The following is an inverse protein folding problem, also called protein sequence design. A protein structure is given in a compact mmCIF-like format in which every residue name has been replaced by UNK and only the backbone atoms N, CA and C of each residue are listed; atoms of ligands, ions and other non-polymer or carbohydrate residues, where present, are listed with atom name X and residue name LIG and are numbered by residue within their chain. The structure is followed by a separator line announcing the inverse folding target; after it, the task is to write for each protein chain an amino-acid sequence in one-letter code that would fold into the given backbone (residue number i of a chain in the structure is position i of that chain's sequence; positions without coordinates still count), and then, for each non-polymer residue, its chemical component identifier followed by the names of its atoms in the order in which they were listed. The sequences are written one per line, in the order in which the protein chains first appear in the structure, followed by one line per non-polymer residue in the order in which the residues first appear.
data_IF_973527075036
#
_entry.id   IF_973527075036
#
_cell.length_a   1.000
_cell.length_b   1.000
_cell.length_c   1.000
_cell.angle_alpha   90.00
_cell.angle_beta   90.00
_cell.angle_gamma   90.00
#
_symmetry.space_group_name_H-M   'P 1'
#
loop_
_entity.id
_entity.type
_entity.pdbx_description
1 polymer ?
#
# COMPACT_ATOMS: atom_id res chain seq x y z
N UNK A 1 23.70 46.41 -12.22
CA UNK A 1 23.11 45.72 -10.75
C UNK A 1 22.08 44.63 -10.99
N UNK A 2 22.06 43.62 -11.56
CA UNK A 2 21.33 42.35 -11.70
C UNK A 2 21.88 41.92 -10.22
N UNK A 3 20.54 41.82 -8.97
CA UNK A 3 19.76 41.27 -8.29
C UNK A 3 19.79 39.77 -8.83
N UNK A 4 20.58 38.67 -8.21
CA UNK A 4 19.98 37.47 -7.87
C UNK A 4 19.29 37.27 -6.56
N UNK A 5 18.36 36.85 -7.44
CA UNK A 5 17.42 36.29 -6.07
C UNK A 5 17.62 34.95 -5.78
N UNK A 6 18.15 34.40 -4.62
CA UNK A 6 17.98 32.93 -4.34
C UNK A 6 16.50 32.79 -4.11
N UNK A 7 16.49 32.08 -5.18
CA UNK A 7 15.18 30.88 -4.73
C UNK A 7 15.44 30.24 -3.50
N UNK A 8 14.94 30.62 -2.44
CA UNK A 8 14.75 29.02 -1.33
C UNK A 8 14.37 28.48 -1.87
N UNK A 9 14.80 27.02 -2.35
CA UNK A 9 14.67 25.94 -2.30
C UNK A 9 13.94 25.48 -0.91
N UNK A 10 12.55 25.63 -0.65
CA UNK A 10 12.59 24.93 0.89
C UNK A 10 11.90 23.70 0.24
N UNK A 11 13.34 22.78 0.84
CA UNK A 11 13.07 21.05 1.29
C UNK A 11 11.70 20.96 1.38
N UNK A 12 11.09 20.77 0.53
CA UNK A 12 9.55 20.40 1.20
C UNK A 12 9.54 18.42 1.25
N UNK A 13 9.82 18.29 2.26
CA UNK A 13 10.08 16.61 3.31
C UNK A 13 8.95 16.07 3.04
N UNK A 14 8.54 15.46 1.62
CA UNK A 14 7.30 15.02 1.23
C UNK A 14 6.71 13.83 2.47
N UNK A 15 5.90 14.33 3.25
CA UNK A 15 5.19 13.85 4.21
C UNK A 15 5.03 12.08 3.56
N UNK A 16 5.00 11.09 4.21
CA UNK A 16 4.72 10.04 3.88
C UNK A 16 3.13 9.80 3.74
N UNK A 17 2.35 9.09 2.65
CA UNK A 17 1.35 8.95 2.98
C UNK A 17 0.21 8.41 4.20
N UNK A 18 -0.63 8.92 4.34
CA UNK A 18 -1.41 8.03 5.47
C UNK A 18 -2.20 6.74 4.99
N UNK A 19 -1.68 5.54 5.00
CA UNK A 19 -2.60 4.32 4.60
C UNK A 19 -3.85 4.14 5.29
N UNK A 20 -4.08 4.78 6.35
CA UNK A 20 -5.35 4.78 6.78
C UNK A 20 -6.30 5.78 6.77
N UNK A 21 -5.87 6.56 5.43
CA UNK A 21 -7.24 7.70 4.97
C UNK A 21 -7.87 7.18 4.12
N UNK A 22 -8.79 6.84 4.44
CA UNK A 22 -10.20 5.87 3.94
C UNK A 22 -11.11 6.80 2.91
N UNK A 23 -10.79 8.34 3.15
CA UNK A 23 -11.76 9.40 2.09
C UNK A 23 -10.99 9.70 0.54
N UNK A 24 -9.91 9.82 0.71
CA UNK A 24 -9.08 10.58 -0.22
C UNK A 24 -8.41 9.41 -1.18
N UNK A 25 -6.91 8.78 -0.32
CA UNK A 25 -6.15 7.85 -1.42
C UNK A 25 -6.31 6.69 -1.61
N UNK A 26 -6.59 5.66 0.03
CA UNK A 26 -6.72 4.83 0.41
C UNK A 26 -8.14 3.94 0.83
N UNK A 27 -9.35 4.36 -0.17
CA UNK A 27 -10.59 4.15 -0.08
C UNK A 27 -10.79 2.79 0.44
N UNK A 28 -11.93 2.55 1.35
CA UNK A 28 -12.60 1.17 1.97
C UNK A 28 -13.38 0.86 0.41
N UNK A 29 -14.01 -0.34 0.59
CA UNK A 29 -14.93 -0.68 -0.59
C UNK A 29 -16.14 0.25 -0.36
N UNK A 30 -16.81 0.57 0.73
CA UNK A 30 -18.01 1.14 0.42
C UNK A 30 -17.57 2.52 -0.04
N UNK A 31 -16.66 2.98 -0.23
CA UNK A 31 -16.34 4.71 -0.69
C UNK A 31 -15.61 4.63 -2.48
N UNK A 32 -15.21 3.20 -2.56
CA UNK A 32 -14.84 2.88 -4.05
C UNK A 32 -15.94 3.35 -4.73
N UNK A 33 -15.40 4.32 -6.00
CA UNK A 33 -16.23 4.42 -7.41
C UNK A 33 -16.84 3.31 -8.00
N UNK A 34 -18.11 3.62 -8.16
CA UNK A 34 -18.74 2.58 -8.75
C UNK A 34 -18.19 2.84 -10.59
N UNK A 35 -18.55 1.40 -11.25
CA UNK A 35 -18.16 0.68 -12.57
C UNK A 35 -19.46 1.07 -13.29
N UNK A 36 -20.75 1.99 -12.54
CA UNK A 36 -21.55 1.41 -13.27
C UNK A 36 -22.19 3.14 -13.52
N UNK A 37 -21.38 4.14 -12.70
CA UNK A 37 -21.92 5.36 -12.80
C UNK A 37 -20.25 6.43 -12.95
N UNK A 38 -20.20 7.72 -13.12
CA UNK A 38 -18.82 8.52 -13.09
C UNK A 38 -19.05 9.19 -12.22
N UNK A 39 -18.08 8.46 -11.38
CA UNK A 39 -18.02 9.56 -9.98
C UNK A 39 -17.29 10.71 -10.11
N UNK A 40 -17.58 12.22 -10.30
CA UNK A 40 -17.00 13.23 -10.16
C UNK A 40 -16.21 13.63 -8.85
N UNK A 41 -16.36 12.60 -8.01
CA UNK A 41 -15.39 13.03 -6.51
C UNK A 41 -13.84 12.30 -7.17
N UNK A 42 -13.89 11.84 -7.97
CA UNK A 42 -13.03 10.70 -8.23
C UNK A 42 -12.34 11.49 -10.12
N UNK A 43 -13.37 11.88 -10.86
CA UNK A 43 -12.88 12.16 -12.34
C UNK A 43 -13.43 13.75 -12.50
N UNK A 44 -12.57 14.18 -13.10
CA UNK A 44 -13.14 15.52 -14.25
C UNK A 44 -13.32 15.34 -15.62
N UNK A 45 -14.55 16.19 -16.21
CA UNK A 45 -14.08 16.41 -17.64
C UNK A 45 -13.69 17.11 -18.13
N UNK A 46 -12.96 16.51 -19.10
CA UNK A 46 -12.15 17.51 -19.73
C UNK A 46 -12.61 17.82 -20.87
N UNK A 47 -13.68 17.24 -22.19
CA UNK A 47 -14.26 18.20 -22.56
C UNK A 47 -15.91 17.54 -22.78
N UNK A 48 -16.05 17.45 -22.00
CA UNK A 48 -18.01 16.47 -21.45
C UNK A 48 -17.73 14.89 -21.99
N UNK A 49 -16.64 14.57 -22.82
CA UNK A 49 -16.79 13.31 -22.98
C UNK A 49 -15.44 12.52 -22.60
N UNK A 50 -14.56 13.13 -22.51
CA UNK A 50 -13.31 12.44 -21.61
C UNK A 50 -13.56 12.56 -20.33
N UNK A 51 -13.22 11.72 -19.47
CA UNK A 51 -12.96 11.29 -17.66
C UNK A 51 -11.49 11.63 -17.76
N UNK A 52 -11.20 11.75 -16.61
CA UNK A 52 -9.70 11.99 -16.33
C UNK A 52 -9.46 11.81 -14.38
N UNK A 53 -9.20 10.89 -14.05
CA UNK A 53 -8.62 10.82 -12.50
C UNK A 53 -8.25 12.06 -12.27
N UNK A 54 -9.16 12.47 -11.06
CA UNK A 54 -8.63 13.75 -10.46
C UNK A 54 -7.61 13.57 -9.61
N UNK A 55 -7.36 12.38 -8.83
CA UNK A 55 -6.26 12.16 -7.72
C UNK A 55 -6.16 10.65 -8.12
N UNK A 56 -4.83 10.01 -7.28
CA UNK A 56 -4.85 8.85 -7.33
C UNK A 56 -5.55 7.71 -5.90
N UNK A 57 -5.90 6.76 -6.12
CA UNK A 57 -6.58 5.89 -4.94
C UNK A 57 -6.36 4.57 -5.32
N UNK A 58 -5.96 3.53 -4.08
CA UNK A 58 -5.42 2.52 -4.00
C UNK A 58 -6.24 2.06 -2.99
N UNK A 59 -7.35 0.55 -3.22
CA UNK A 59 -7.92 -0.36 -2.14
C UNK A 59 -6.67 -0.91 -1.90
N UNK A 60 -6.43 -0.68 -0.36
CA UNK A 60 -5.69 -2.05 0.66
C UNK A 60 -7.11 -3.02 1.18
N UNK A 61 -6.69 -4.41 0.87
CA UNK A 61 -7.10 -5.26 1.89
C UNK A 61 -6.10 -6.59 1.63
N UNK A 62 -6.43 -7.14 3.14
CA UNK A 62 -5.99 -8.35 3.39
C UNK A 62 -6.40 -9.82 2.26
N UNK A 63 -5.50 -10.48 1.87
CA UNK A 63 -6.25 -11.98 1.63
C UNK A 63 -6.51 -13.15 2.69
N UNK A 64 -7.73 -13.16 2.61
CA UNK A 64 -8.18 -14.18 3.73
C UNK A 64 -8.23 -15.70 2.96
N UNK A 65 -9.12 -15.82 1.72
CA UNK A 65 -8.84 -16.83 0.72
C UNK A 65 -8.59 -16.83 -0.56
N UNK A 66 -8.38 -17.91 -0.99
CA UNK A 66 -8.02 -17.87 -2.38
C UNK A 66 -8.69 -19.31 -3.04
N UNK A 67 -9.66 -19.05 -4.16
CA UNK A 67 -10.02 -19.95 -4.92
C UNK A 67 -10.13 -19.59 -6.39
N UNK A 68 -9.56 -21.19 -6.91
CA UNK A 68 -9.73 -20.89 -8.28
C UNK A 68 -11.24 -21.98 -9.10
N UNK A 69 -11.93 -21.62 -9.36
CA UNK A 69 -12.69 -21.88 -10.03
C UNK A 69 -13.17 -21.34 -11.45
N UNK A 70 -12.63 -21.59 -12.63
CA UNK A 70 -13.37 -20.99 -13.95
C UNK A 70 -12.05 -19.99 -14.17
N UNK A 71 -12.02 -19.25 -12.68
CA UNK A 71 -10.93 -17.62 -12.58
C UNK A 71 -10.53 -17.61 -11.42
N UNK A 72 -9.43 -17.58 -11.02
CA UNK A 72 -8.95 -16.52 -9.98
C UNK A 72 -10.07 -15.75 -9.34
N UNK A 73 -10.13 -15.91 -8.33
CA UNK A 73 -11.02 -15.31 -7.10
C UNK A 73 -10.00 -15.05 -5.57
N UNK A 74 -10.39 -14.02 -5.28
CA UNK A 74 -9.90 -13.79 -3.91
C UNK A 74 -10.84 -13.30 -3.05
N UNK A 75 -10.87 -13.94 -1.65
CA UNK A 75 -11.83 -13.38 -0.86
C UNK A 75 -10.57 -12.24 -0.10
N UNK A 76 -11.40 -11.13 -0.11
CA UNK A 76 -10.47 -10.12 0.94
C UNK A 76 -11.12 -9.33 1.86
N UNK A 77 -10.44 -8.84 2.96
CA UNK A 77 -10.58 -7.96 3.97
C UNK A 77 -10.58 -6.92 3.92
N UNK A 78 -11.59 -5.73 3.90
CA UNK A 78 -10.63 -4.30 3.75
C UNK A 78 -11.04 -3.70 5.01
N UNK A 79 -10.33 -2.20 5.58
CA UNK A 79 -10.26 -1.81 6.60
C UNK A 79 -10.89 -1.31 7.75
N UNK A 80 -12.00 -1.52 7.04
CA UNK A 80 -13.32 -1.50 7.96
C UNK A 80 -13.92 -2.90 7.85
N UNK A 81 -13.43 -4.09 7.76
CA UNK A 81 -13.48 -5.55 8.06
C UNK A 81 -14.26 -6.24 7.58
N UNK A 82 -14.90 -5.41 6.05
CA UNK A 82 -15.83 -5.90 5.39
C UNK A 82 -14.99 -7.02 4.07
N UNK A 83 -15.94 -8.14 3.68
CA UNK A 83 -15.35 -9.39 3.50
C UNK A 83 -15.85 -9.06 1.65
N UNK A 84 -15.15 -9.18 1.00
CA UNK A 84 -15.74 -8.65 -0.52
C UNK A 84 -14.77 -9.80 -1.74
N UNK A 85 -15.34 -10.14 -2.46
CA UNK A 85 -14.27 -10.85 -3.87
C UNK A 85 -13.58 -9.76 -4.86
N UNK A 86 -12.51 -10.21 -4.61
CA UNK A 86 -11.71 -9.63 -6.12
C UNK A 86 -11.83 -10.53 -7.35
N UNK A 87 -12.36 -10.42 -8.60
CA UNK A 87 -12.97 -11.20 -9.40
C UNK A 87 -11.94 -11.45 -10.62
N UNK A 88 -11.00 -12.09 -10.92
CA UNK A 88 -10.09 -12.11 -12.17
C UNK A 88 -10.26 -12.29 -13.76
N UNK A 89 -10.73 -11.28 -14.40
CA UNK A 89 -11.06 -11.30 -15.59
C UNK A 89 -10.43 -11.38 -16.71
N UNK A 90 -8.87 -11.24 -16.37
CA UNK A 90 -7.84 -11.30 -17.31
C UNK A 90 -7.84 -12.32 -18.22
N UNK A 91 -7.19 -12.28 -19.60
CA UNK A 91 -7.27 -12.42 -20.46
C UNK A 91 -6.92 -14.71 -20.07
N UNK A 92 -6.10 -14.45 -19.43
CA UNK A 92 -5.35 -16.15 -18.17
C UNK A 92 -5.93 -16.56 -17.59
N UNK A 93 -7.73 -15.61 -16.95
CA UNK A 93 -8.71 -15.77 -16.06
C UNK A 93 -7.69 -15.76 -15.19
N UNK A 94 -6.61 -14.80 -14.32
CA UNK A 94 -6.02 -14.97 -13.19
C UNK A 94 -4.30 -16.07 -13.42
N UNK A 95 -4.14 -16.84 -13.96
CA UNK A 95 -3.09 -17.75 -14.22
C UNK A 95 -2.05 -16.77 -14.35
N UNK A 96 -2.05 -15.57 -15.14
CA UNK A 96 -1.06 -14.62 -15.36
C UNK A 96 -0.76 -14.20 -14.09
N UNK A 97 -1.30 -13.99 -13.11
CA UNK A 97 -1.09 -13.40 -11.26
C UNK A 97 -0.12 -13.91 -10.98
N UNK A 98 -0.07 -15.47 -11.28
CA UNK A 98 0.79 -16.05 -10.19
C UNK A 98 1.91 -15.69 -10.96
N UNK A 99 2.24 -16.02 -11.76
CA UNK A 99 3.66 -15.11 -12.45
C UNK A 99 4.29 -13.41 -12.43
N UNK A 100 2.99 -12.68 -12.23
CA UNK A 100 3.00 -11.49 -12.17
C UNK A 100 3.85 -10.86 -10.79
N UNK A 101 2.82 -11.91 -9.79
CA UNK A 101 2.87 -11.38 -8.09
C UNK A 101 4.21 -12.53 -8.19
N UNK A 102 4.70 -13.25 -8.18
CA UNK A 102 5.94 -14.11 -7.87
C UNK A 102 7.42 -13.20 -8.61
N UNK A 103 7.41 -12.55 -9.58
CA UNK A 103 8.36 -11.65 -9.97
C UNK A 103 8.43 -10.66 -9.05
N UNK A 104 7.52 -9.90 -8.68
CA UNK A 104 7.10 -8.98 -7.93
C UNK A 104 7.59 -9.72 -6.22
N UNK A 105 7.17 -9.97 -5.64
CA UNK A 105 7.93 -10.85 -4.41
C UNK A 105 8.89 -11.04 -4.14
N UNK A 106 9.28 -12.42 -4.89
CA UNK A 106 10.91 -12.66 -5.36
C UNK A 106 12.08 -12.36 -5.28
N UNK A 107 11.64 -10.58 -5.80
CA UNK A 107 12.73 -9.96 -5.72
C UNK A 107 13.27 -9.20 -4.40
N UNK A 108 12.26 -9.61 -3.02
CA UNK A 108 12.09 -8.55 -1.69
C UNK A 108 12.53 -9.89 -0.88
N UNK A 109 12.16 -11.79 -1.32
CA UNK A 109 12.90 -12.13 -0.16
C UNK A 109 13.88 -13.36 -1.04
N UNK A 110 15.29 -12.70 -0.22
CA UNK A 110 16.11 -13.30 -0.89
C UNK A 110 16.58 -14.75 0.44
N UNK A 111 15.57 -15.52 0.25
CA UNK A 111 15.80 -16.95 0.81
C UNK A 111 15.21 -17.91 0.05
N UNK A 112 15.30 -18.80 -0.18
CA UNK A 112 14.50 -20.31 -0.67
C UNK A 112 13.90 -20.23 -1.87
N UNK A 113 14.15 -20.44 -3.05
CA UNK A 113 13.53 -21.06 -4.36
C UNK A 113 12.90 -21.81 -4.54
N UNK A 114 12.48 -22.86 -4.00
CA UNK A 114 11.69 -24.02 -4.81
C UNK A 114 10.09 -23.99 -4.02
N UNK A 115 8.98 -22.94 -3.73
CA UNK A 115 7.87 -22.68 -4.07
C UNK A 115 7.52 -21.36 -4.21
N UNK A 116 6.91 -21.26 -5.39
CA UNK A 116 6.28 -20.26 -6.34
C UNK A 116 4.89 -20.27 -5.53
N UNK A 117 4.48 -19.93 -4.00
CA UNK A 117 4.23 -19.33 -3.55
C UNK A 117 2.83 -18.83 -3.46
N UNK A 118 1.55 -19.46 -3.79
CA UNK A 118 0.35 -18.64 -4.14
C UNK A 118 0.42 -17.48 -2.91
N UNK A 119 -0.22 -16.42 -3.45
CA UNK A 119 -0.38 -14.84 -2.79
C UNK A 119 -1.24 -15.93 -1.76
N UNK A 120 -0.28 -15.97 -0.42
CA UNK A 120 -1.29 -16.42 0.87
C UNK A 120 -2.09 -15.66 1.62
N UNK A 121 -2.81 -16.29 2.42
CA UNK A 121 -3.83 -16.15 3.07
C UNK A 121 -2.98 -15.15 4.09
N UNK A 122 -3.63 -13.79 4.67
CA UNK A 122 -2.77 -12.83 5.64
C UNK A 122 -1.61 -11.91 4.91
N UNK A 123 -1.58 -12.24 3.27
CA UNK A 123 -1.11 -10.85 2.83
C UNK A 123 -1.90 -10.19 2.54
N UNK A 124 -1.16 -8.45 2.13
CA UNK A 124 -2.15 -7.74 1.93
C UNK A 124 -1.45 -7.42 0.08
N UNK A 125 -2.91 -7.28 -0.12
CA UNK A 125 -3.44 -6.52 -1.83
C UNK A 125 -3.53 -5.24 -1.63
N UNK A 126 -2.56 -4.43 -2.88
CA UNK A 126 -2.87 -2.81 -3.48
C UNK A 126 -3.45 -3.29 -4.57
N UNK A 127 -4.84 -2.37 -4.73
CA UNK A 127 -5.53 -2.61 -6.40
C UNK A 127 -5.37 -0.85 -6.76
N UNK A 128 -4.19 -0.16 -7.47
CA UNK A 128 -4.43 0.97 -8.03
C UNK A 128 -5.96 1.22 -8.79
N UNK A 129 -6.82 1.74 -8.51
CA UNK A 129 -7.77 2.49 -9.35
C UNK A 129 -8.81 1.44 -9.00
N UNK A 130 -8.77 0.56 -7.96
CA UNK A 130 -10.30 0.02 -8.18
C UNK A 130 -11.66 0.87 -7.46
N UNK A 131 -11.93 -0.14 -8.18
CA UNK A 131 -13.35 0.19 -8.92
C UNK A 131 -14.16 -0.57 -7.91
N UNK A 132 -16.35 -0.56 -7.52
CA UNK A 132 -16.76 -1.33 -6.78
C UNK A 132 -17.70 -1.80 -8.34
N UNK A 133 -18.01 -3.00 -8.26
CA UNK A 133 -18.76 -4.04 -9.72
C UNK A 133 -19.70 -4.53 -8.65
N UNK A 134 -20.90 -4.67 -9.33
CA UNK A 134 -22.24 -5.33 -9.12
C UNK A 134 -22.06 -6.52 -10.29
N UNK A 135 -22.09 -7.61 -9.21
CA UNK A 135 -21.92 -9.12 -10.38
C UNK A 135 -23.24 -9.92 -10.49
N UNK A 136 -23.87 -10.24 -11.76
CA UNK A 136 -24.98 -11.09 -12.19
C UNK A 136 -25.55 -11.66 -10.41
N UNK A 137 -24.50 -12.27 -9.80
CA UNK A 137 -24.94 -12.99 -8.64
C UNK A 137 -25.32 -12.04 -7.51
N UNK A 138 -25.37 -11.04 -7.71
CA UNK A 138 -25.89 -9.65 -7.12
C UNK A 138 -24.55 -9.48 -5.67
N UNK A 139 -23.82 -10.28 -6.09
CA UNK A 139 -22.65 -9.69 -5.38
C UNK A 139 -22.07 -8.43 -5.66
N UNK A 140 -21.40 -8.56 -4.79
CA UNK A 140 -20.58 -6.81 -4.50
C UNK A 140 -19.40 -6.62 -4.43
N UNK A 141 -18.20 -6.39 -5.62
CA UNK A 141 -16.91 -6.83 -5.29
C UNK A 141 -15.82 -6.01 -6.73
N UNK A 142 -14.74 -6.12 -6.72
CA UNK A 142 -13.64 -5.73 -7.42
C UNK A 142 -13.69 -6.66 -8.55
N UNK A 143 -13.64 -5.94 -9.80
CA UNK A 143 -13.34 -6.74 -11.22
C UNK A 143 -11.98 -6.18 -11.73
N UNK A 144 -11.04 -7.41 -11.41
CA UNK A 144 -9.71 -6.87 -12.32
C UNK A 144 -9.64 -7.34 -13.60
N UNK A 145 -9.16 -6.66 -14.44
CA UNK A 145 -8.91 -6.33 -15.95
C UNK A 145 -7.45 -6.68 -16.30
N UNK A 146 -6.83 -6.46 -15.73
CA UNK A 146 -5.23 -6.39 -15.98
C UNK A 146 -4.51 -6.37 -14.35
N UNK A 147 -3.08 -6.41 -14.73
CA UNK A 147 -2.54 -6.90 -13.51
C UNK A 147 -1.29 -5.92 -13.39
N UNK A 148 -1.47 -4.88 -14.03
CA UNK A 148 0.13 -3.85 -13.84
C UNK A 148 -0.85 -2.84 -12.64
N UNK A 149 -2.04 -3.02 -11.97
CA UNK A 149 -2.19 -2.00 -11.37
C UNK A 149 -2.31 -2.66 -10.03
N UNK A 150 -2.30 -4.00 -9.83
CA UNK A 150 -1.95 -4.61 -8.53
C UNK A 150 -0.68 -4.90 -7.82
N UNK A 151 -0.56 -4.99 -6.44
CA UNK A 151 0.43 -4.99 -5.93
C UNK A 151 0.30 -5.88 -4.63
N UNK A 152 1.15 -7.33 -4.50
CA UNK A 152 1.14 -7.75 -2.85
C UNK A 152 2.48 -7.88 -2.35
N UNK A 153 2.01 -7.14 -1.05
CA UNK A 153 2.45 -6.76 -0.43
C UNK A 153 2.67 -8.20 1.07
N UNK A 154 3.71 -8.91 1.45
CA UNK A 154 4.07 -9.73 2.52
C UNK A 154 3.53 -9.77 3.69
N UNK A 155 2.76 -9.00 3.83
CA UNK A 155 2.23 -8.51 5.69
C UNK A 155 1.06 -8.74 5.55
N UNK A 156 0.35 -8.92 7.07
CA UNK A 156 -1.09 -8.54 6.83
C UNK A 156 -1.04 -7.31 6.90
N UNK A 157 -2.44 -6.75 6.47
CA UNK A 157 -3.36 -5.31 7.00
C UNK A 157 -3.15 -4.71 7.34
N UNK A 158 -2.66 -5.30 8.57
CA UNK A 158 -3.11 -4.62 10.18
C UNK A 158 -1.35 -4.23 10.01
N UNK A 159 -0.28 -5.27 10.39
CA UNK A 159 0.85 -4.76 10.15
C UNK A 159 1.23 -3.64 9.11
N UNK A 160 1.07 -3.88 7.89
CA UNK A 160 1.22 -2.76 7.23
C UNK A 160 0.18 -1.20 7.31
N UNK A 161 -0.47 -1.24 8.16
CA UNK A 161 -1.38 0.32 8.36
C UNK A 161 -0.12 0.33 9.45
N UNK A 162 -0.23 -0.06 10.85
CA UNK A 162 0.56 -0.02 11.90
C UNK A 162 2.37 0.37 10.90
N UNK A 163 3.08 0.24 10.18
CA UNK A 163 4.30 0.25 10.06
C UNK A 163 4.00 1.65 9.29
N UNK A 164 2.94 1.85 8.64
CA UNK A 164 2.48 3.32 8.13
C UNK A 164 2.47 4.47 9.19
N UNK A 165 2.03 4.03 10.26
CA UNK A 165 1.96 4.78 11.30
C UNK A 165 2.89 5.15 12.20
N UNK A 166 4.25 3.89 12.45
CA UNK A 166 5.61 4.22 12.65
C UNK A 166 6.54 4.99 11.62
N UNK A 167 6.47 4.90 10.43
CA UNK A 167 6.98 5.83 9.19
C UNK A 167 6.88 7.09 9.29
N UNK A 168 5.29 7.59 9.24
CA UNK A 168 5.12 8.97 9.39
C UNK A 168 5.54 9.35 10.89
N UNK A 169 5.48 8.35 12.20
CA UNK A 169 5.68 9.01 13.63
C UNK A 169 7.52 9.48 13.70
N UNK A 170 8.58 8.81 12.89
CA UNK A 170 9.54 8.18 12.83
C UNK A 170 10.47 9.11 11.75
N UNK A 171 9.46 9.17 10.24
CA UNK A 171 10.46 9.95 9.41
C UNK A 171 10.33 11.32 9.23
N UNK A 172 9.47 11.90 9.53
CA UNK A 172 9.02 13.35 9.63
C UNK A 172 10.02 14.09 10.71
N UNK A 173 10.43 15.46 10.15
CA UNK A 173 10.81 16.52 11.28
C UNK A 173 10.04 17.31 11.95
N UNK A 174 9.92 17.28 13.13
CA UNK A 174 8.83 18.36 13.75
C UNK A 174 10.23 19.25 14.71
N UNK A 175 9.68 20.67 13.90
CA UNK A 175 10.74 21.78 14.77
C UNK A 175 12.36 21.61 14.72
N UNK A 176 12.36 21.02 13.32
CA UNK A 176 14.04 20.13 12.95
C UNK A 176 14.35 19.13 13.27
N UNK A 177 13.69 18.78 14.43
CA UNK A 177 14.30 17.51 15.23
C UNK A 177 12.98 15.83 14.57
N UNK A 178 14.01 15.13 14.43
CA UNK A 178 13.28 13.56 14.33
C UNK A 178 13.28 12.81 15.37
N UNK A 179 12.53 12.22 15.55
CA UNK A 179 12.28 11.18 16.81
C UNK A 179 13.31 9.72 16.58
N UNK A 180 14.25 9.29 17.28
CA UNK A 180 14.61 8.06 17.16
C UNK A 180 13.59 7.15 17.46
N UNK A 181 13.82 6.25 16.37
CA UNK A 181 12.40 4.85 16.55
C UNK A 181 12.84 3.83 17.31
N UNK A 182 14.29 4.08 17.84
CA UNK A 182 14.52 2.94 18.97
C UNK A 182 14.42 3.65 20.49
N UNK A 183 14.47 4.86 21.11
CA UNK A 183 14.22 5.64 22.17
C UNK A 183 13.32 6.09 22.22
N UNK A 184 12.62 6.68 20.79
CA UNK A 184 11.69 7.91 21.09
C UNK A 184 12.05 9.41 21.15
N UNK A 185 13.60 9.40 21.98
CA UNK A 185 13.80 10.48 21.90
C UNK A 185 13.81 11.92 20.80
N UNK A 186 13.78 12.79 20.98
CA UNK A 186 14.13 14.17 19.52
C UNK A 186 15.07 14.56 19.28
N UNK A 187 15.95 14.34 18.28
CA UNK A 187 17.41 15.20 18.43
C UNK A 187 17.24 15.77 17.07
N UNK A 188 18.02 16.57 16.73
CA UNK A 188 18.78 17.74 15.39
C UNK A 188 19.36 16.73 14.67
N UNK A 189 20.10 15.75 15.17
CA UNK A 189 21.62 14.98 14.44
C UNK A 189 20.90 13.55 15.06
N UNK A 190 20.74 12.78 13.76
CA UNK A 190 20.10 11.16 14.22
C UNK A 190 21.00 10.76 13.01
N UNK A 191 21.15 9.25 13.44
CA UNK A 191 21.93 8.43 12.06
C UNK A 191 20.44 7.86 11.52
N UNK A 192 20.27 8.01 9.86
CA UNK A 192 19.16 7.29 8.98
C UNK A 192 19.54 5.96 8.88
N UNK A 193 18.74 4.96 8.79
CA UNK A 193 19.12 3.53 8.29
C UNK A 193 19.24 3.16 7.04
N UNK A 194 20.54 3.57 6.98
CA UNK A 194 21.04 2.53 5.32
C UNK A 194 20.18 1.82 4.62
N UNK A 195 19.44 1.00 5.32
CA UNK A 195 18.64 -0.25 4.56
C UNK A 195 17.29 -0.13 4.15
N UNK A 196 16.48 0.77 4.97
CA UNK A 196 14.75 1.21 4.19
C UNK A 196 15.18 2.91 3.94
N UNK A 197 16.15 3.84 4.67
CA UNK A 197 15.87 5.33 3.97
C UNK A 197 14.89 5.78 4.81
N UNK A 198 13.97 5.31 5.83
CA UNK A 198 13.14 5.88 6.50
C UNK A 198 13.36 6.15 7.90
N UNK A 199 13.80 5.41 8.76
CA UNK A 199 14.05 5.39 9.98
C UNK A 199 15.42 6.34 10.42
N UNK A 200 15.33 6.66 11.68
CA UNK A 200 16.04 7.55 12.31
C UNK A 200 16.70 7.05 13.72
N UNK A 201 17.90 7.04 14.30
CA UNK A 201 18.40 6.82 15.21
C UNK A 201 19.62 7.23 16.20
N UNK A 202 19.66 6.81 17.28
CA UNK A 202 20.50 7.95 18.27
C UNK A 202 21.93 7.38 17.96
N UNK A 203 22.17 6.37 18.29
CA UNK A 203 23.20 5.25 17.28
C UNK A 203 23.03 3.75 17.11
N UNK A 204 24.24 3.26 16.81
CA UNK A 204 23.94 1.81 15.53
C UNK A 204 23.11 0.86 16.82
N UNK A 205 23.67 0.92 18.10
CA UNK A 205 23.30 0.16 19.24
C UNK A 205 21.53 0.31 19.34
N UNK A 206 21.20 1.60 19.59
CA UNK A 206 19.19 1.70 19.35
C UNK A 206 18.56 0.92 18.11
N UNK A 207 19.22 1.32 17.33
CA UNK A 207 18.86 0.36 15.90
C UNK A 207 19.17 -0.84 16.14
N UNK A 208 20.44 -1.78 16.35
CA UNK A 208 19.88 -3.50 16.43
C UNK A 208 18.98 -3.48 17.64
N UNK A 209 19.16 -3.11 18.89
CA UNK A 209 17.94 -3.44 20.05
C UNK A 209 16.26 -3.58 19.37
N UNK A 210 16.01 -2.21 18.55
CA UNK A 210 14.48 -2.29 18.08
C UNK A 210 14.15 -2.88 16.98
N UNK A 211 15.34 -3.24 16.14
CA UNK A 211 15.46 -4.41 15.13
C UNK A 211 15.01 -6.12 15.94
N UNK A 212 16.08 -6.34 17.17
CA UNK A 212 15.35 -7.70 17.96
C UNK A 212 14.54 -7.66 18.56
N UNK A 213 13.67 -6.36 18.80
CA UNK A 213 12.15 -6.54 19.16
C UNK A 213 11.62 -6.79 18.48
N UNK A 214 11.43 -6.31 16.86
CA UNK A 214 10.32 -6.43 16.26
C UNK A 214 10.32 -7.76 16.04
N UNK A 215 11.62 -8.74 15.68
CA UNK A 215 11.36 -9.91 15.61
C UNK A 215 11.17 -10.68 16.19
N UNK A 216 10.94 -10.27 17.78
CA UNK A 216 10.33 -11.49 18.75
C UNK A 216 9.08 -10.76 18.81
N UNK A 217 8.17 -9.83 18.13
CA UNK A 217 6.96 -9.30 18.14
C UNK A 217 6.48 -10.13 16.99
N UNK A 218 7.19 -10.30 15.79
CA UNK A 218 6.44 -11.26 14.61
C UNK A 218 6.58 -12.40 14.58
N UNK A 219 7.19 -13.13 15.20
CA UNK A 219 7.00 -14.70 16.12
C UNK A 219 5.83 -14.96 17.09
N UNK A 220 5.52 -14.13 17.87
CA UNK A 220 3.89 -14.50 18.11
C UNK A 220 2.72 -13.87 17.68
#
# INVERSE_FOLDING_TARGET
MTTNNPVLETDLELEPANLRDDENVFPTLSTLPSTDNIDFDFYNSVDGTFYVPTRHWCLLAEIVNVHFFFRLLLVVRDKAGRHLPVYFYTEERGWDFFAHVTSSVLSASQQNHDHLSLPQQGYTIAILYAHRHLFMDLSVGVKQLELDSIKIIPTSLDNLLELSDQVRTYSAKANGQRACHGCGQRKDSLLKCSKCGLFWYCSKDSQRRRRESDVDASVE
#
